data_IF_944054083839
#
_entry.id   IF_944054083839
#
_cell.length_a   1.000
_cell.length_b   1.000
_cell.length_c   1.000
_cell.angle_alpha   90.00
_cell.angle_beta   90.00
_cell.angle_gamma   90.00
#
_symmetry.space_group_name_H-M   'P 1'
#
loop_
_entity.id
_entity.type
_entity.pdbx_description
1 polymer ?
#
# COMPACT_ATOMS: atom_id res chain seq x y z
N UNK A 1 -6.11 -24.31 10.23
CA UNK A 1 -6.89 -23.06 11.44
C UNK A 1 -6.53 -23.08 12.82
N UNK A 2 -6.47 -24.61 13.43
CA UNK A 2 -5.76 -24.87 14.42
C UNK A 2 -4.56 -24.29 15.17
N UNK A 3 -3.51 -24.32 14.34
CA UNK A 3 -2.37 -24.03 14.55
C UNK A 3 -1.82 -22.56 15.35
N UNK A 4 -3.11 -21.61 14.83
CA UNK A 4 -3.01 -20.28 15.35
C UNK A 4 -3.66 -19.89 16.82
N UNK A 5 -4.71 -20.88 16.95
CA UNK A 5 -5.32 -20.56 18.33
C UNK A 5 -4.44 -20.95 19.48
N UNK A 6 -3.38 -22.23 19.47
CA UNK A 6 -2.58 -22.71 20.26
C UNK A 6 -1.48 -21.92 20.67
N UNK A 7 -0.58 -20.88 19.39
CA UNK A 7 0.41 -20.21 19.53
C UNK A 7 -0.28 -18.52 20.16
N UNK A 8 -1.31 -18.67 20.34
CA UNK A 8 -2.61 -17.13 21.24
C UNK A 8 -2.34 -17.64 22.65
N UNK A 9 -1.72 -18.56 22.47
CA UNK A 9 -2.14 -18.86 24.55
C UNK A 9 -0.90 -18.71 25.02
N UNK A 10 0.23 -18.95 24.52
CA UNK A 10 1.56 -19.23 24.84
C UNK A 10 2.41 -17.75 25.34
N UNK A 11 1.47 -16.41 24.10
CA UNK A 11 2.16 -14.95 24.23
C UNK A 11 1.97 -14.33 25.57
N UNK A 12 0.70 -14.55 26.72
CA UNK A 12 0.74 -14.20 27.96
C UNK A 12 1.21 -15.17 28.67
N UNK A 13 2.09 -16.25 28.95
CA UNK A 13 2.02 -17.37 29.48
C UNK A 13 2.88 -16.46 30.86
N UNK A 14 4.59 -15.62 30.10
CA UNK A 14 5.10 -14.88 31.21
C UNK A 14 4.07 -13.98 32.07
N UNK A 15 3.55 -13.15 30.92
CA UNK A 15 2.61 -12.19 32.15
C UNK A 15 1.77 -13.05 33.13
N UNK A 16 1.13 -14.17 32.81
CA UNK A 16 0.17 -14.34 33.52
C UNK A 16 1.14 -14.91 34.74
N UNK A 17 2.21 -15.33 34.69
CA UNK A 17 3.39 -16.45 35.61
C UNK A 17 3.78 -15.31 36.41
N UNK A 18 4.04 -13.83 36.16
CA UNK A 18 4.43 -13.23 36.89
C UNK A 18 3.53 -12.43 37.45
N UNK A 19 2.51 -12.07 37.29
CA UNK A 19 0.85 -11.91 37.73
C UNK A 19 1.02 -12.49 39.16
N UNK A 20 0.59 -13.80 38.69
CA UNK A 20 0.60 -15.26 39.99
C UNK A 20 1.88 -14.78 41.04
N UNK A 21 2.64 -14.76 40.48
CA UNK A 21 3.88 -14.99 41.28
C UNK A 21 4.12 -13.82 42.17
N UNK A 22 3.96 -12.43 41.70
CA UNK A 22 3.71 -11.34 42.56
C UNK A 22 2.38 -11.10 43.74
N UNK A 23 1.05 -11.70 42.92
CA UNK A 23 0.20 -12.12 43.56
C UNK A 23 0.55 -13.08 44.90
N UNK A 24 1.05 -14.30 44.76
CA UNK A 24 1.54 -14.98 45.92
C UNK A 24 2.37 -14.58 47.07
N UNK A 25 3.29 -13.73 46.27
CA UNK A 25 3.90 -12.86 47.53
C UNK A 25 3.50 -11.77 48.07
N UNK A 26 2.46 -11.31 47.68
CA UNK A 26 1.46 -10.13 48.03
C UNK A 26 0.82 -11.23 49.09
N UNK A 27 0.29 -12.00 49.27
CA UNK A 27 -0.59 -12.49 49.82
C UNK A 27 0.53 -13.11 51.14
N UNK A 28 1.55 -13.97 51.06
CA UNK A 28 2.50 -14.50 51.74
C UNK A 28 3.27 -13.11 52.66
N UNK A 29 2.91 -12.05 51.91
CA UNK A 29 3.67 -10.66 53.34
C UNK A 29 2.56 -10.31 53.92
N UNK A 30 1.14 -10.59 53.29
CA UNK A 30 -0.08 -10.01 53.96
C UNK A 30 0.07 -10.68 55.41
N UNK A 31 -0.15 -12.44 55.00
CA UNK A 31 0.09 -13.58 56.29
C UNK A 31 1.16 -13.17 56.89
N UNK A 32 1.88 -12.88 56.64
CA UNK A 32 3.27 -12.41 57.72
C UNK A 32 3.12 -11.06 58.67
N UNK A 33 2.70 -10.19 57.72
CA UNK A 33 1.80 -8.85 58.60
C UNK A 33 0.82 -8.88 60.20
N UNK A 34 0.11 -9.97 59.24
CA UNK A 34 -1.14 -10.39 60.44
C UNK A 34 -0.52 -11.16 61.34
N UNK A 35 0.48 -12.02 61.55
CA UNK A 35 1.18 -12.79 62.21
C UNK A 35 1.91 -12.00 63.17
N UNK A 36 2.42 -10.62 62.42
CA UNK A 36 3.71 -9.88 63.41
C UNK A 36 2.45 -9.36 64.15
N UNK A 37 1.69 -8.79 63.60
CA UNK A 37 0.57 -7.94 64.37
C UNK A 37 -0.35 -8.54 65.26
N UNK A 38 -0.51 -9.66 65.29
CA UNK A 38 -1.05 -10.85 66.27
C UNK A 38 -0.21 -10.96 67.14
N UNK A 39 1.17 -11.28 66.80
CA UNK A 39 1.98 -11.87 67.69
C UNK A 39 2.39 -10.55 68.93
N UNK A 40 2.45 -9.24 68.27
CA UNK A 40 2.63 -7.61 69.19
C UNK A 40 1.75 -7.55 70.06
N UNK A 41 0.23 -7.34 69.35
CA UNK A 41 -0.99 -7.56 70.49
C UNK A 41 -1.21 -8.63 71.29
N UNK A 42 -0.91 -9.20 71.37
CA UNK A 42 -1.11 -10.60 72.51
C UNK A 42 -0.01 -11.60 73.25
N UNK A 43 0.96 -11.29 73.14
CA UNK A 43 2.16 -11.50 73.75
C UNK A 43 2.77 -10.63 74.51
N UNK A 44 1.94 -9.82 75.26
CA UNK A 44 1.80 -9.35 76.90
C UNK A 44 2.80 -7.91 76.57
N UNK A 45 3.66 -7.55 75.83
CA UNK A 45 4.43 -6.86 75.80
C UNK A 45 3.88 -5.48 75.33
N UNK A 46 2.93 -5.67 74.51
CA UNK A 46 1.54 -4.69 74.57
C UNK A 46 0.70 -4.24 75.18
N UNK A 47 0.55 -4.50 75.88
CA UNK A 47 -0.37 -5.00 77.22
C UNK A 47 0.50 -4.08 77.89
N UNK A 48 1.70 -4.66 78.54
CA UNK A 48 2.62 -4.00 79.76
C UNK A 48 3.07 -2.44 79.49
N UNK A 49 3.30 -2.30 77.50
CA UNK A 49 3.46 -0.59 77.06
C UNK A 49 1.81 0.17 77.22
N UNK A 50 0.92 -0.28 77.02
CA UNK A 50 -0.59 0.63 76.87
C UNK A 50 -0.69 0.84 78.30
N UNK A 51 -0.33 -0.59 79.33
CA UNK A 51 -0.94 -0.36 80.97
C UNK A 51 0.26 1.08 81.30
N UNK A 52 1.15 0.90 81.23
CA UNK A 52 2.33 1.91 81.40
C UNK A 52 2.06 3.13 80.90
N UNK A 53 1.75 3.27 79.78
CA UNK A 53 1.26 5.13 78.69
C UNK A 53 -0.11 5.35 79.52
N UNK A 54 -0.95 4.26 79.88
CA UNK A 54 -2.39 4.65 80.36
C UNK A 54 -1.78 5.22 82.41
N UNK A 55 -1.06 4.63 82.58
CA UNK A 55 -0.33 5.30 84.31
C UNK A 55 -0.07 6.47 84.07
N UNK A 56 1.14 6.94 83.37
CA UNK A 56 1.76 7.93 82.92
C UNK A 56 0.87 9.12 82.33
N UNK A 57 -0.26 8.80 81.62
CA UNK A 57 -0.92 9.66 80.61
C UNK A 57 -2.30 10.42 81.46
N UNK A 58 -2.79 9.42 82.15
CA UNK A 58 -4.18 9.66 83.02
C UNK A 58 -3.73 9.30 84.73
N UNK A 59 -2.45 9.06 84.62
CA UNK A 59 -2.01 9.25 86.40
C UNK A 59 -2.83 8.13 87.20
N UNK A 60 -3.26 6.88 86.65
CA UNK A 60 -3.90 5.94 87.49
C UNK A 60 -3.14 5.23 88.06
N UNK A 61 -3.40 4.34 88.71
CA UNK A 61 -3.26 3.18 89.40
C UNK A 61 -2.97 2.15 88.63
N UNK A 62 -2.19 1.02 89.21
CA UNK A 62 -1.42 -0.16 88.17
C UNK A 62 -3.08 -0.96 87.98
N UNK A 63 -3.76 -1.25 88.80
CA UNK A 63 -5.62 -2.02 88.76
C UNK A 63 -6.28 -0.95 87.67
N UNK A 64 -6.27 0.39 87.95
CA UNK A 64 -7.65 1.08 87.04
C UNK A 64 -6.63 0.89 85.75
N UNK A 65 -5.39 1.64 85.50
CA UNK A 65 -4.68 1.13 84.43
C UNK A 65 -4.93 -0.38 83.39
N UNK A 66 -4.87 -1.35 84.27
CA UNK A 66 -5.16 -2.27 83.58
C UNK A 66 -6.89 -2.75 83.20
N UNK A 67 -7.44 -2.14 83.90
CA UNK A 67 -8.73 -2.43 83.84
C UNK A 67 -9.08 -1.56 82.89
N UNK A 68 -8.33 -0.61 82.35
CA UNK A 68 -8.77 0.80 81.47
C UNK A 68 -8.41 0.02 79.77
N UNK A 69 -7.00 -0.56 79.80
CA UNK A 69 -6.40 -1.56 78.81
C UNK A 69 -7.41 -2.54 78.85
N UNK A 70 -8.25 -3.41 79.59
CA UNK A 70 -9.45 -4.85 79.70
C UNK A 70 -10.35 -4.07 79.04
N UNK A 71 -11.03 -3.08 79.42
CA UNK A 71 -12.00 -2.53 78.55
C UNK A 71 -12.39 -2.35 77.32
N UNK A 72 -10.70 -1.28 77.04
CA UNK A 72 -10.55 -0.94 75.75
C UNK A 72 -10.02 -1.61 74.74
N UNK A 73 -9.11 -2.38 75.11
CA UNK A 73 -8.68 -3.14 74.02
C UNK A 73 -8.75 -5.18 74.00
N UNK A 74 -8.66 -5.18 75.28
CA UNK A 74 -8.40 -6.58 74.98
C UNK A 74 -10.12 -7.35 74.89
N UNK A 75 -11.12 -6.85 75.09
CA UNK A 75 -12.60 -6.93 74.76
C UNK A 75 -12.98 -6.66 73.08
N UNK A 76 -12.15 -5.64 72.65
CA UNK A 76 -12.21 -5.26 71.46
C UNK A 76 -11.00 -5.83 70.20
N UNK A 77 -10.21 -7.00 70.97
CA UNK A 77 -9.02 -7.28 70.01
C UNK A 77 -9.20 -7.89 68.81
N UNK A 78 -10.50 -8.49 68.83
CA UNK A 78 -11.17 -9.31 67.36
C UNK A 78 -11.61 -7.94 65.97
N UNK A 79 -12.24 -6.78 66.91
CA UNK A 79 -12.62 -5.70 66.11
C UNK A 79 -11.24 -5.24 65.39
N UNK A 80 -10.33 -5.10 66.77
CA UNK A 80 -8.78 -4.07 65.98
C UNK A 80 -8.21 -5.25 65.08
N UNK A 81 -8.48 -6.46 65.24
CA UNK A 81 -7.57 -6.78 63.97
C UNK A 81 -8.38 -7.34 63.10
N UNK A 82 -9.70 -6.93 62.66
CA UNK A 82 -10.58 -7.32 61.37
C UNK A 82 -10.05 -5.76 61.05
N UNK A 83 -10.18 -4.75 61.62
CA UNK A 83 -9.96 -3.10 61.20
C UNK A 83 -8.29 -3.43 60.44
N UNK A 84 -7.58 -3.88 61.65
CA UNK A 84 -5.57 -3.67 60.70
C UNK A 84 -5.37 -4.70 59.73
N UNK A 85 -6.40 -6.11 59.58
CA UNK A 85 -6.32 -6.74 58.13
C UNK A 85 -6.93 -6.03 57.06
N UNK A 86 -7.80 -5.30 57.43
CA UNK A 86 -8.36 -4.50 56.46
C UNK A 86 -7.81 -3.95 55.53
N UNK A 87 -7.09 -2.47 56.52
CA UNK A 87 -6.09 -1.66 56.61
C UNK A 87 -4.69 -2.01 55.71
N UNK A 88 -4.48 -3.31 56.01
CA UNK A 88 -3.36 -3.88 55.25
C UNK A 88 -3.57 -4.60 53.84
N UNK A 89 -5.27 -4.83 53.70
CA UNK A 89 -5.39 -5.40 52.21
C UNK A 89 -5.45 -3.97 51.47
N UNK A 90 -5.83 -3.18 52.16
CA UNK A 90 -6.23 -2.06 51.06
C UNK A 90 -4.72 -1.47 50.53
N UNK A 91 -4.06 -0.84 51.60
CA UNK A 91 -2.41 -0.63 50.93
C UNK A 91 -1.91 -2.00 50.44
N UNK A 92 -2.11 -3.70 50.04
CA UNK A 92 -1.54 -4.38 49.58
C UNK A 92 -2.03 -4.01 47.79
N UNK A 93 -3.53 -3.79 47.76
CA UNK A 93 -4.18 -3.76 46.83
C UNK A 93 -3.84 -2.40 46.60
N UNK A 94 -4.07 -1.20 46.66
CA UNK A 94 -3.22 -0.03 45.96
C UNK A 94 -2.50 -0.31 45.23
N UNK A 95 -1.16 -1.07 45.87
CA UNK A 95 -0.06 -1.07 46.12
C UNK A 95 -0.03 -1.88 44.63
N UNK A 96 -1.02 -2.68 44.39
CA UNK A 96 -0.94 -4.01 43.37
C UNK A 96 -1.70 -3.36 41.61
N UNK A 97 -2.72 -2.26 42.65
CA UNK A 97 -3.05 -1.70 40.99
C UNK A 97 -2.41 -0.56 40.54
N UNK A 98 -1.77 0.39 41.32
CA UNK A 98 -0.88 1.24 40.56
C UNK A 98 0.12 0.42 39.77
N UNK A 99 0.86 -0.62 40.46
CA UNK A 99 1.82 -1.61 39.61
C UNK A 99 1.06 -2.33 38.00
N UNK A 100 0.09 -2.53 38.31
CA UNK A 100 -1.06 -3.14 37.00
C UNK A 100 -1.42 -2.01 35.92
N UNK A 101 -1.82 -0.50 36.64
CA UNK A 101 -1.76 0.80 35.84
C UNK A 101 -0.66 0.77 35.27
N UNK A 102 0.72 0.71 35.88
CA UNK A 102 1.68 1.20 34.24
C UNK A 102 1.83 0.05 33.16
N UNK A 103 1.39 -0.66 33.25
CA UNK A 103 0.81 -1.83 32.15
C UNK A 103 0.28 -0.66 31.12
N UNK A 104 -0.75 -0.55 31.44
CA UNK A 104 -2.37 -0.09 30.82
C UNK A 104 -1.73 1.43 30.42
N UNK A 105 -1.03 2.30 30.97
CA UNK A 105 -0.34 3.42 30.55
C UNK A 105 1.41 3.28 29.43
N UNK A 106 2.14 2.02 29.46
CA UNK A 106 2.79 2.03 28.40
C UNK A 106 2.09 1.71 27.10
N UNK A 107 1.27 0.56 27.25
CA UNK A 107 0.21 0.16 26.33
C UNK A 107 -0.20 1.72 25.12
N UNK A 108 -0.94 2.29 26.09
CA UNK A 108 -1.70 3.55 25.51
C UNK A 108 -0.75 4.57 24.99
N UNK A 109 0.46 4.46 25.97
CA UNK A 109 1.70 5.79 25.06
C UNK A 109 2.03 4.75 24.10
N UNK A 110 2.39 3.34 23.59
CA UNK A 110 2.73 2.45 22.81
C UNK A 110 1.76 3.04 21.47
N UNK A 111 0.30 3.19 21.71
CA UNK A 111 -0.39 3.18 20.88
C UNK A 111 -0.58 4.44 20.40
N UNK A 112 -0.49 5.45 20.98
CA UNK A 112 -0.62 7.14 20.70
C UNK A 112 0.50 7.11 19.64
N UNK A 113 1.42 6.57 20.10
CA UNK A 113 3.06 6.86 19.12
C UNK A 113 3.13 5.89 17.90
N UNK A 114 1.96 5.37 17.62
CA UNK A 114 1.36 4.80 16.12
C UNK A 114 1.23 6.19 15.24
N UNK A 115 0.26 7.15 15.92
CA UNK A 115 0.17 8.05 15.17
C UNK A 115 1.44 9.58 14.99
N UNK A 116 2.51 9.14 15.37
CA UNK A 116 3.84 10.10 15.55
C UNK A 116 4.35 9.55 14.19
N UNK A 117 4.94 10.69 13.56
CA UNK A 117 6.23 10.09 12.38
C UNK A 117 7.21 10.18 12.95
N UNK A 118 7.77 10.65 13.95
CA UNK A 118 9.00 11.06 14.74
C UNK A 118 9.25 9.81 15.79
N UNK A 119 8.24 9.17 15.89
CA UNK A 119 8.28 8.15 17.14
C UNK A 119 9.13 6.83 16.59
N UNK A 120 10.18 5.93 17.00
CA UNK A 120 10.73 5.29 17.15
C UNK A 120 9.69 3.79 17.10
N UNK A 121 10.41 2.86 16.87
CA UNK A 121 9.61 1.64 17.57
C UNK A 121 9.39 1.39 18.82
N UNK A 122 8.03 0.90 19.15
CA UNK A 122 7.41 0.97 20.34
C UNK A 122 7.88 -0.25 20.96
N UNK A 123 8.83 0.32 22.08
CA UNK A 123 9.17 -0.56 22.87
C UNK A 123 8.26 -0.86 24.60
N UNK A 124 8.06 -1.75 24.76
CA UNK A 124 6.91 -2.56 25.74
C UNK A 124 7.90 -3.93 26.57
N UNK A 125 7.45 -4.06 28.18
CA UNK A 125 8.07 -4.83 29.04
C UNK A 125 7.84 -5.89 28.23
N UNK A 126 8.93 -7.00 28.20
CA UNK A 126 9.04 -8.22 27.89
C UNK A 126 8.00 -8.88 28.11
N UNK A 127 7.27 -9.17 29.14
CA UNK A 127 6.18 -9.94 29.19
C UNK A 127 5.26 -9.20 28.28
N UNK A 128 5.37 -7.80 27.04
CA UNK A 128 4.34 -7.57 26.61
C UNK A 128 4.42 -7.74 25.16
N UNK A 129 5.36 -8.49 25.08
CA UNK A 129 6.56 -8.47 23.52
C UNK A 129 5.73 -8.86 22.58
N UNK A 130 4.27 -9.91 22.88
CA UNK A 130 3.62 -9.76 21.51
C UNK A 130 2.33 -8.64 21.59
N UNK A 131 2.33 -8.24 21.79
CA UNK A 131 1.81 -6.82 22.39
C UNK A 131 2.67 -5.50 20.97
N UNK A 132 3.87 -5.60 21.52
CA UNK A 132 4.55 -4.74 21.03
C UNK A 132 4.72 -5.17 19.43
N UNK A 133 4.85 -6.34 18.86
CA UNK A 133 5.24 -7.10 18.32
C UNK A 133 4.06 -6.30 16.97
N UNK A 134 2.64 -6.58 17.22
CA UNK A 134 1.49 -6.44 16.85
C UNK A 134 1.56 -4.94 16.96
N UNK A 135 1.53 -3.91 17.80
CA UNK A 135 1.87 -2.60 17.61
C UNK A 135 2.66 -1.97 16.61
N UNK A 136 3.87 -2.59 16.62
CA UNK A 136 4.98 -2.68 15.46
C UNK A 136 4.53 -2.70 14.10
N UNK A 137 3.96 -3.97 13.77
CA UNK A 137 3.39 -4.26 12.51
C UNK A 137 2.08 -3.55 12.16
N UNK A 138 1.33 -3.18 13.03
CA UNK A 138 -0.15 -1.86 12.75
C UNK A 138 0.87 -0.89 12.05
N UNK A 139 1.74 -0.40 13.01
CA UNK A 139 3.06 0.98 12.38
C UNK A 139 3.30 0.97 11.08
N UNK A 140 4.20 -0.25 10.67
CA UNK A 140 5.06 -0.57 9.59
C UNK A 140 3.64 -0.32 8.15
N UNK A 141 2.77 -1.22 8.49
CA UNK A 141 1.51 -1.28 7.69
C UNK A 141 1.06 0.15 7.69
N UNK A 142 0.53 1.04 8.24
CA UNK A 142 0.34 2.05 7.96
C UNK A 142 1.48 2.83 7.77
N UNK A 143 2.60 2.93 7.75
CA UNK A 143 3.49 3.82 7.30
C UNK A 143 3.65 3.22 5.99
N UNK A 144 3.86 2.35 5.05
CA UNK A 144 3.88 1.86 4.21
C UNK A 144 2.82 2.36 3.35
N UNK A 145 1.04 2.31 3.50
CA UNK A 145 -0.06 2.47 3.33
C UNK A 145 0.27 4.20 2.73
N UNK A 146 1.12 4.98 3.89
CA UNK A 146 0.96 6.23 3.71
C UNK A 146 1.91 6.73 2.83
N UNK A 147 2.96 5.88 2.63
CA UNK A 147 3.82 6.05 1.67
C UNK A 147 2.80 5.95 0.10
N UNK A 148 2.51 4.49 -0.01
CA UNK A 148 2.08 4.44 -1.30
C UNK A 148 0.76 5.07 -1.71
N UNK A 149 0.38 5.75 -0.59
CA UNK A 149 -1.06 6.93 -1.29
C UNK A 149 0.23 8.18 -1.51
N UNK A 150 0.98 8.70 -0.79
CA UNK A 150 1.65 9.83 -1.21
C UNK A 150 2.49 9.65 -2.68
N UNK A 151 2.88 8.77 -2.87
CA UNK A 151 3.38 8.39 -4.15
C UNK A 151 2.23 7.97 -5.76
N UNK A 152 1.09 7.50 -4.86
CA UNK A 152 -0.22 7.65 -5.60
C UNK A 152 -0.70 8.95 -6.19
N UNK A 153 -0.40 9.72 -4.60
CA UNK A 153 -1.09 11.21 -4.96
C UNK A 153 -0.10 12.32 -6.26
N UNK A 154 1.24 11.40 -5.79
CA UNK A 154 2.75 12.06 -6.69
C UNK A 154 2.68 11.92 -8.21
N UNK A 155 2.24 10.79 -8.85
CA UNK A 155 1.89 10.32 -9.76
C UNK A 155 0.69 11.11 -10.57
N UNK A 156 -0.16 11.08 -9.82
CA UNK A 156 -1.40 11.44 -10.27
C UNK A 156 -1.28 13.38 -10.96
N UNK A 157 -0.48 13.61 -9.90
CA UNK A 157 -0.19 15.00 -10.17
C UNK A 157 0.85 15.64 -11.23
N UNK A 158 1.69 14.68 -11.14
CA UNK A 158 2.40 14.63 -12.53
C UNK A 158 1.60 14.34 -13.64
N UNK A 159 1.21 13.16 -14.06
CA UNK A 159 0.27 13.05 -14.98
C UNK A 159 -1.13 14.22 -15.62
N UNK A 160 -1.46 14.71 -14.37
CA UNK A 160 -2.39 16.29 -14.80
C UNK A 160 -1.55 17.39 -15.30
N UNK A 161 -0.12 16.95 -15.04
CA UNK A 161 1.07 18.18 -15.15
C UNK A 161 1.38 18.04 -16.41
N UNK A 162 1.65 16.72 -17.16
CA UNK A 162 2.06 16.23 -18.43
C UNK A 162 0.99 16.68 -19.18
N UNK A 163 -0.36 16.18 -19.00
CA UNK A 163 -0.99 16.39 -19.84
C UNK A 163 -1.57 17.99 -20.38
N UNK A 164 -1.94 18.67 -18.90
CA UNK A 164 -1.65 19.82 -19.56
C UNK A 164 -0.64 20.46 -20.25
N UNK A 165 0.44 20.06 -20.33
CA UNK A 165 1.40 20.55 -21.38
C UNK A 165 1.34 19.78 -22.74
N UNK A 166 1.11 18.96 -23.08
CA UNK A 166 0.57 18.32 -24.28
C UNK A 166 -0.23 18.62 -24.64
N UNK A 167 -1.81 19.06 -24.10
CA UNK A 167 -2.91 19.22 -24.69
C UNK A 167 -2.02 20.65 -25.04
N UNK A 168 -1.91 22.22 -23.96
CA UNK A 168 -1.51 23.04 -24.66
C UNK A 168 -0.73 23.47 -26.07
N UNK A 169 0.46 22.24 -26.33
CA UNK A 169 1.01 22.71 -27.47
C UNK A 169 0.61 22.38 -28.75
N UNK A 170 -0.38 21.42 -29.15
CA UNK A 170 -1.10 21.47 -30.39
C UNK A 170 -1.98 22.45 -30.03
N UNK A 171 -2.58 22.57 -29.18
CA UNK A 171 -3.97 23.59 -29.05
C UNK A 171 -3.02 25.25 -29.51
N UNK A 172 -2.10 25.67 -28.83
CA UNK A 172 -1.47 27.01 -29.36
C UNK A 172 -1.20 26.66 -30.83
N UNK A 173 -0.77 25.54 -31.31
CA UNK A 173 -0.45 25.71 -33.26
C UNK A 173 -1.93 25.73 -33.57
N UNK A 174 -2.52 24.85 -33.26
CA UNK A 174 -3.98 25.40 -34.45
C UNK A 174 -4.61 27.03 -33.85
N UNK A 175 -4.21 27.55 -32.81
CA UNK A 175 -4.90 28.46 -32.16
C UNK A 175 -4.10 29.65 -33.64
N UNK A 176 -2.47 29.40 -33.79
CA UNK A 176 -1.83 30.32 -34.05
C UNK A 176 -1.83 29.95 -35.91
N UNK A 177 -2.04 28.73 -36.29
CA UNK A 177 -2.36 29.06 -37.81
C UNK A 177 -3.92 29.74 -38.43
N UNK A 178 -4.73 29.58 -37.01
CA UNK A 178 -6.30 29.73 -37.71
C UNK A 178 -5.82 31.42 -37.41
N UNK A 179 -5.45 31.76 -36.72
CA UNK A 179 -5.23 33.43 -36.03
C UNK A 179 -4.30 33.95 -37.66
N UNK A 180 -3.22 33.09 -38.18
CA UNK A 180 -2.91 33.79 -39.39
C UNK A 180 -3.76 33.52 -40.65
N UNK A 181 -4.30 32.50 -40.92
CA UNK A 181 -5.98 32.72 -41.40
C UNK A 181 -6.31 33.69 -41.47
N UNK A 182 -7.06 34.28 -40.26
CA UNK A 182 -7.77 35.19 -40.32
C UNK A 182 -7.24 36.43 -40.48
N UNK A 183 -5.84 36.99 -39.88
CA UNK A 183 -5.35 38.15 -39.84
C UNK A 183 -4.64 38.71 -41.40
N UNK A 184 -4.54 37.32 -41.93
CA UNK A 184 -3.43 38.00 -43.46
C UNK A 184 -4.54 37.93 -44.62
N UNK A 185 -4.92 39.09 -45.13
CA UNK A 185 -5.82 39.07 -46.40
C UNK A 185 -5.43 38.51 -47.47
N UNK A 186 -4.33 38.60 -47.52
CA UNK A 186 -3.61 37.60 -49.22
C UNK A 186 -2.95 36.91 -48.87
N UNK A 187 -3.30 35.72 -48.59
CA UNK A 187 -2.49 34.24 -48.19
C UNK A 187 -2.59 33.92 -50.14
N UNK A 188 -1.74 32.97 -50.36
CA UNK A 188 -1.90 32.45 -51.50
C UNK A 188 -2.43 30.95 -50.84
N UNK A 189 -3.25 30.43 -52.02
CA UNK A 189 -4.12 29.35 -51.87
C UNK A 189 -3.57 28.19 -51.39
N UNK A 190 -2.28 28.42 -51.90
CA UNK A 190 -1.04 26.89 -51.33
C UNK A 190 -0.97 26.98 -49.64
N UNK A 191 -0.55 28.40 -49.68
CA UNK A 191 -0.41 28.80 -48.12
C UNK A 191 -1.58 28.46 -47.22
N UNK A 192 -2.71 28.35 -47.72
CA UNK A 192 -4.18 28.64 -47.22
C UNK A 192 -4.53 26.97 -46.95
N UNK A 193 -4.29 26.41 -47.80
CA UNK A 193 -4.62 24.99 -47.69
C UNK A 193 -3.59 24.56 -46.57
N UNK A 194 -1.91 24.79 -46.62
CA UNK A 194 -1.14 23.93 -45.81
C UNK A 194 -1.30 24.38 -44.38
N UNK A 195 -1.43 25.69 -43.81
CA UNK A 195 -1.61 26.64 -42.35
C UNK A 195 -3.27 25.49 -42.10
N UNK A 196 -4.54 25.26 -43.31
CA UNK A 196 -5.61 24.35 -43.02
C UNK A 196 -5.38 22.77 -42.84
N UNK A 197 -4.17 22.28 -43.18
CA UNK A 197 -3.72 20.95 -42.97
C UNK A 197 -3.12 20.60 -41.62
N UNK A 198 -2.23 21.46 -41.79
CA UNK A 198 -1.64 21.61 -39.93
C UNK A 198 -2.48 22.15 -39.04
N UNK A 199 -3.56 22.54 -39.30
CA UNK A 199 -4.36 22.84 -38.16
C UNK A 199 -5.34 21.33 -37.84
N UNK A 200 -5.90 20.81 -39.39
CA UNK A 200 -6.26 20.11 -38.74
C UNK A 200 -5.61 18.74 -37.67
N UNK A 201 -4.41 18.28 -39.02
CA UNK A 201 -3.46 17.39 -37.94
C UNK A 201 -3.18 17.78 -36.77
N UNK A 202 -3.27 19.09 -36.28
CA UNK A 202 -2.77 19.30 -34.97
C UNK A 202 -4.29 19.15 -33.53
N UNK A 203 -5.14 19.19 -34.71
CA UNK A 203 -6.78 19.12 -33.95
C UNK A 203 -7.06 17.10 -33.61
N UNK A 204 -6.54 16.58 -35.04
CA UNK A 204 -6.71 15.04 -35.07
C UNK A 204 -5.83 15.06 -33.73
N UNK A 205 -4.82 15.20 -33.55
CA UNK A 205 -3.88 15.03 -32.74
C UNK A 205 -4.40 15.14 -31.27
N UNK A 206 -4.86 16.18 -31.08
CA UNK A 206 -5.67 16.64 -29.74
C UNK A 206 -6.73 15.55 -29.02
N UNK A 207 -7.28 15.34 -30.40
CA UNK A 207 -8.53 14.26 -30.13
C UNK A 207 -7.67 13.05 -29.65
N UNK A 208 -6.53 12.52 -30.09
CA UNK A 208 -6.50 11.30 -29.84
C UNK A 208 -5.50 11.66 -28.26
N UNK A 209 -5.04 12.64 -27.84
CA UNK A 209 -4.62 12.74 -26.52
C UNK A 209 -5.95 12.66 -25.38
N UNK A 210 -6.69 13.07 -25.88
CA UNK A 210 -8.05 13.39 -25.12
C UNK A 210 -8.82 11.93 -24.81
N UNK A 211 -8.77 11.51 -25.56
CA UNK A 211 -8.97 10.07 -25.83
C UNK A 211 -8.14 9.01 -25.03
N UNK A 212 -6.94 9.06 -24.98
CA UNK A 212 -5.95 8.17 -24.66
C UNK A 212 -5.77 8.60 -22.71
N UNK A 213 -6.47 10.05 -22.39
CA UNK A 213 -6.82 9.90 -21.11
C UNK A 213 -7.62 9.88 -20.79
N UNK A 214 -8.95 9.92 -21.35
CA UNK A 214 -10.46 9.28 -20.75
C UNK A 214 -9.92 7.83 -20.65
N UNK A 215 -9.58 6.97 -20.88
CA UNK A 215 -9.32 5.80 -21.03
C UNK A 215 -8.50 5.32 -19.73
N UNK A 216 -6.93 6.13 -20.16
CA UNK A 216 -6.60 6.06 -18.64
C UNK A 216 -7.24 6.56 -17.02
N UNK A 217 -7.89 7.71 -17.29
CA UNK A 217 -8.85 7.90 -15.60
C UNK A 217 -9.86 6.94 -15.78
N UNK A 218 -10.40 6.39 -16.73
CA UNK A 218 -11.88 5.43 -16.94
C UNK A 218 -10.91 4.21 -16.21
N UNK A 219 -9.49 3.63 -16.42
CA UNK A 219 -8.70 2.47 -16.04
C UNK A 219 -8.54 2.77 -13.99
N UNK A 220 -7.89 3.92 -14.17
CA UNK A 220 -8.19 4.36 -12.30
C UNK A 220 -9.55 4.50 -11.36
N UNK A 221 -10.24 4.66 -12.31
CA UNK A 221 -11.81 5.07 -11.58
C UNK A 221 -12.53 3.83 -11.38
N UNK A 222 -12.21 2.83 -12.07
CA UNK A 222 -13.83 1.90 -12.02
C UNK A 222 -13.19 0.44 -11.96
N UNK A 223 -14.09 -0.48 -11.59
CA UNK A 223 -14.10 -2.13 -11.48
C UNK A 223 -14.42 -2.16 -13.21
N UNK A 224 -13.20 -2.32 -14.34
CA UNK A 224 -13.90 -2.74 -15.05
C UNK A 224 -14.41 -3.52 -15.67
N UNK A 225 -15.26 -3.86 -15.63
CA UNK A 225 -15.87 -5.13 -16.00
C UNK A 225 -15.80 -5.31 -17.62
N UNK A 226 -14.71 -6.77 -17.73
CA UNK A 226 -14.40 -7.22 -19.57
C UNK A 226 -15.53 -7.69 -19.72
N UNK A 227 -16.00 -7.42 -21.33
CA UNK A 227 -17.20 -7.98 -21.97
C UNK A 227 -16.66 -9.75 -22.41
N UNK A 228 -15.83 -10.73 -22.10
CA UNK A 228 -15.36 -11.79 -22.47
C UNK A 228 -16.28 -12.20 -24.03
N UNK A 229 -15.63 -12.56 -25.24
CA UNK A 229 -16.38 -12.98 -26.16
C UNK A 229 -14.93 -13.52 -26.63
N UNK A 230 -15.33 -15.08 -27.50
CA UNK A 230 -14.38 -16.05 -28.32
C UNK A 230 -13.79 -15.50 -29.80
N UNK A 231 -12.89 -15.24 -29.70
CA UNK A 231 -12.17 -14.25 -31.17
C UNK A 231 -11.05 -15.43 -31.68
N UNK A 232 -11.15 -15.00 -33.21
CA UNK A 232 -10.08 -15.48 -33.89
C UNK A 232 -9.39 -14.60 -33.90
N UNK A 233 -7.89 -14.99 -33.65
CA UNK A 233 -6.44 -14.69 -33.40
C UNK A 233 -6.43 -14.15 -34.59
N UNK A 234 -6.49 -14.78 -36.27
CA UNK A 234 -5.94 -14.67 -37.28
C UNK A 234 -6.45 -13.75 -37.67
N UNK A 235 -8.17 -13.77 -38.01
CA UNK A 235 -8.92 -12.72 -38.49
C UNK A 235 -8.59 -11.30 -37.51
N UNK A 236 -8.20 -11.29 -36.26
CA UNK A 236 -8.50 -9.64 -35.69
C UNK A 236 -6.55 -8.92 -36.36
N UNK A 237 -5.55 -10.12 -36.38
CA UNK A 237 -4.51 -9.91 -37.14
C UNK A 237 -4.52 -9.52 -38.36
N UNK A 238 -5.51 -10.00 -39.23
CA UNK A 238 -5.16 -9.61 -40.57
C UNK A 238 -6.13 -8.49 -40.72
N UNK A 239 -7.53 -8.32 -39.93
CA UNK A 239 -7.69 -6.69 -39.86
C UNK A 239 -7.11 -5.89 -39.69
N UNK A 240 -6.20 -5.74 -38.23
CA UNK A 240 -5.05 -4.98 -38.16
C UNK A 240 -4.36 -4.53 -39.05
N UNK A 241 -3.48 -5.66 -39.84
CA UNK A 241 -2.76 -5.47 -40.58
C UNK A 241 -3.50 -4.62 -41.66
N UNK A 242 -4.60 -4.83 -42.06
CA UNK A 242 -4.88 -4.14 -43.52
C UNK A 242 -5.42 -2.56 -42.93
N UNK A 243 -5.25 -2.20 -41.49
CA UNK A 243 -5.73 -1.00 -40.99
C UNK A 243 -4.57 0.10 -41.08
N UNK A 244 -3.33 -0.83 -40.82
CA UNK A 244 -1.98 -0.18 -40.70
C UNK A 244 -1.51 -0.03 -42.10
N UNK A 245 -1.45 -0.41 -43.16
CA UNK A 245 -1.15 -0.83 -44.04
C UNK A 245 -1.43 0.69 -44.97
N UNK A 246 -1.61 2.02 -44.76
CA UNK A 246 -0.89 2.85 -45.28
C UNK A 246 0.35 3.40 -44.40
N UNK A 247 0.01 3.64 -43.14
CA UNK A 247 1.66 3.65 -42.48
C UNK A 247 2.59 2.91 -42.79
N UNK A 248 2.54 1.51 -43.00
CA UNK A 248 3.70 0.89 -43.59
C UNK A 248 4.30 1.39 -44.60
N UNK A 249 3.40 2.01 -45.80
CA UNK A 249 3.48 2.35 -47.15
C UNK A 249 4.57 3.35 -46.76
N UNK A 250 4.31 4.30 -45.56
CA UNK A 250 4.73 5.61 -45.47
C UNK A 250 6.44 5.27 -45.67
N UNK A 251 6.34 4.66 -44.77
CA UNK A 251 7.74 4.05 -43.96
C UNK A 251 8.47 3.22 -44.81
N UNK A 252 7.80 2.52 -45.87
CA UNK A 252 8.55 1.40 -46.71
C UNK A 252 8.77 0.10 -45.96
N UNK A 253 8.00 -0.15 -44.23
CA UNK A 253 7.90 -0.71 -44.07
C UNK A 253 6.96 -2.41 -44.23
N UNK A 254 7.61 -3.65 -43.88
CA UNK A 254 7.00 -4.79 -44.56
C UNK A 254 6.53 -5.13 -43.31
N UNK A 255 5.26 -5.77 -42.89
CA UNK A 255 5.16 -6.54 -41.69
C UNK A 255 4.58 -8.16 -42.58
N UNK A 256 5.15 -8.97 -41.38
CA UNK A 256 4.66 -9.97 -42.14
C UNK A 256 4.19 -10.85 -40.81
N UNK A 257 3.27 -11.77 -40.74
CA UNK A 257 2.27 -12.72 -39.52
C UNK A 257 2.48 -13.91 -39.77
N UNK A 258 3.43 -14.86 -38.67
CA UNK A 258 3.41 -16.06 -38.54
C UNK A 258 2.40 -16.97 -37.95
N UNK A 259 1.80 -17.31 -38.03
CA UNK A 259 0.59 -17.93 -37.47
C UNK A 259 0.20 -19.43 -38.37
N UNK A 260 0.76 -20.60 -37.39
CA UNK A 260 0.49 -21.33 -37.87
C UNK A 260 -0.98 -21.81 -37.85
N UNK A 261 -1.69 -22.24 -37.00
CA UNK A 261 -3.29 -22.19 -37.04
C UNK A 261 -3.91 -20.84 -36.37
N UNK A 262 -5.27 -21.12 -36.90
CA UNK A 262 -6.14 -20.20 -35.76
C UNK A 262 -6.19 -20.51 -34.53
N UNK A 263 -6.03 -19.40 -33.73
CA UNK A 263 -6.10 -19.95 -32.16
C UNK A 263 -7.64 -19.32 -31.69
N UNK A 264 -7.77 -19.40 -31.19
CA UNK A 264 -9.30 -18.97 -30.71
C UNK A 264 -9.06 -18.53 -29.44
N UNK A 265 -9.24 -17.45 -28.84
CA UNK A 265 -9.15 -17.11 -27.44
C UNK A 265 -10.64 -16.65 -26.59
N UNK A 266 -10.51 -16.59 -25.27
CA UNK A 266 -11.38 -15.97 -24.53
C UNK A 266 -11.25 -14.66 -24.22
N UNK A 267 -11.43 -13.81 -24.55
CA UNK A 267 -10.66 -12.10 -24.34
C UNK A 267 -12.19 -10.61 -24.29
N UNK A 268 -11.90 -10.03 -24.11
CA UNK A 268 -12.24 -8.86 -24.41
C UNK A 268 -12.00 -8.35 -25.73
N UNK A 269 -12.34 -8.30 -27.20
CA UNK A 269 -12.27 -7.56 -28.24
C UNK A 269 -11.74 -6.63 -28.42
N UNK A 270 -12.54 -5.92 -28.15
CA UNK A 270 -11.95 -4.21 -28.28
C UNK A 270 -10.92 -3.73 -26.94
N UNK A 271 -10.57 -4.71 -26.15
CA UNK A 271 -9.62 -4.24 -25.62
C UNK A 271 -8.12 -4.73 -25.89
N UNK A 272 -8.09 -6.06 -26.54
CA UNK A 272 -7.24 -6.83 -26.69
C UNK A 272 -6.63 -6.49 -28.26
N UNK A 273 -7.98 -6.26 -28.71
CA UNK A 273 -7.40 -5.22 -30.05
C UNK A 273 -6.83 -3.79 -29.92
N UNK A 274 -6.86 -3.44 -29.12
CA UNK A 274 -6.46 -1.55 -28.71
C UNK A 274 -5.01 -1.96 -27.96
N UNK A 275 -4.77 -3.30 -27.34
CA UNK A 275 -3.43 -4.23 -27.15
C UNK A 275 -2.55 -3.68 -28.17
N UNK A 276 -2.89 -4.46 -29.07
CA UNK A 276 -2.03 -5.00 -30.57
C UNK A 276 -2.29 -3.24 -31.25
N UNK A 277 -3.26 -2.87 -31.47
CA UNK A 277 -2.77 -1.65 -32.14
C UNK A 277 -1.75 -0.50 -31.45
N UNK A 278 -1.57 -0.54 -30.05
CA UNK A 278 -0.66 0.30 -29.29
C UNK A 278 0.62 -0.49 -29.74
N UNK A 279 0.74 -1.51 -29.83
CA UNK A 279 2.32 -2.33 -29.92
C UNK A 279 2.57 -2.24 -31.24
N UNK A 280 1.50 -1.96 -31.93
CA UNK A 280 1.73 -2.04 -33.68
C UNK A 280 1.87 -0.65 -33.76
N UNK A 281 1.68 0.52 -34.02
CA UNK A 281 1.61 1.61 -33.56
C UNK A 281 2.83 2.11 -33.25
N UNK A 282 3.81 1.12 -32.16
CA UNK A 282 4.61 1.91 -31.78
C UNK A 282 6.11 0.99 -32.49
N UNK A 283 5.69 -0.10 -32.74
CA UNK A 283 6.78 -0.92 -33.95
C UNK A 283 6.86 0.15 -35.19
N UNK A 284 5.86 0.67 -35.56
CA UNK A 284 5.70 1.48 -36.89
C UNK A 284 6.16 2.69 -36.59
N UNK A 285 6.65 3.75 -35.44
CA UNK A 285 6.79 4.65 -34.96
C UNK A 285 8.25 4.69 -34.81
N UNK A 286 8.61 3.74 -34.19
CA UNK A 286 10.28 3.84 -33.75
C UNK A 286 10.59 2.33 -34.45
N UNK A 287 10.46 1.98 -36.11
CA UNK A 287 11.30 1.13 -36.94
C UNK A 287 12.05 2.13 -37.72
N UNK A 288 13.33 1.59 -37.91
CA UNK A 288 14.02 1.87 -39.25
C UNK A 288 13.21 2.18 -40.57
N UNK A 289 13.61 2.86 -41.17
CA UNK A 289 13.00 2.83 -42.74
C UNK A 289 12.98 1.82 -43.59
N UNK A 290 12.53 1.04 -44.37
CA UNK A 290 12.69 0.12 -45.15
C UNK A 290 13.23 -1.50 -44.30
N UNK A 291 12.65 -1.30 -43.19
CA UNK A 291 12.69 -2.67 -42.40
C UNK A 291 11.46 -3.73 -42.08
N UNK A 292 11.41 -4.54 -41.72
CA UNK A 292 10.59 -5.72 -41.34
C UNK A 292 9.88 -5.32 -39.92
N UNK A 293 8.26 -5.56 -39.93
CA UNK A 293 7.77 -6.13 -38.56
C UNK A 293 7.47 -6.99 -38.92
N UNK A 294 7.84 -8.70 -37.80
CA UNK A 294 7.16 -9.62 -37.71
C UNK A 294 6.43 -9.86 -36.51
N UNK A 295 5.00 -10.59 -36.70
CA UNK A 295 3.90 -10.70 -35.66
C UNK A 295 3.98 -12.60 -35.59
N UNK A 296 4.70 -12.78 -34.50
CA UNK A 296 4.78 -14.44 -34.33
C UNK A 296 3.45 -14.34 -33.16
N UNK A 297 2.99 -15.72 -33.62
CA UNK A 297 1.51 -16.03 -32.88
C UNK A 297 1.78 -17.51 -32.55
N UNK A 298 2.33 -17.91 -31.08
CA UNK A 298 2.22 -19.14 -30.61
C UNK A 298 1.56 -20.20 -29.75
N UNK A 299 0.52 -20.75 -30.03
CA UNK A 299 -0.79 -21.45 -29.37
C UNK A 299 0.56 -22.79 -28.13
N UNK A 300 -0.13 -22.28 -26.66
CA UNK A 300 0.63 -23.55 -26.10
C UNK A 300 -0.65 -24.10 -25.45
N UNK A 301 -0.80 -25.17 -24.54
CA UNK A 301 -2.01 -25.70 -23.78
C UNK A 301 -2.49 -24.86 -23.33
N UNK A 302 -2.41 -23.98 -22.36
CA UNK A 302 -3.09 -22.91 -21.56
C UNK A 302 -3.08 -21.26 -21.76
N UNK A 303 -1.93 -21.55 -22.46
CA UNK A 303 -1.47 -20.06 -22.76
C UNK A 303 -1.43 -19.77 -24.79
N UNK A 304 -1.57 -18.28 -25.27
CA UNK A 304 -1.09 -18.03 -26.37
C UNK A 304 0.37 -16.53 -26.05
N UNK A 305 0.93 -16.78 -27.01
CA UNK A 305 2.26 -16.17 -26.85
C UNK A 305 2.28 -15.36 -28.16
N UNK A 306 2.21 -14.19 -27.69
CA UNK A 306 2.36 -12.95 -29.52
C UNK A 306 3.84 -12.29 -29.34
N UNK A 307 4.59 -12.26 -30.13
CA UNK A 307 5.53 -11.36 -30.17
C UNK A 307 5.69 -10.69 -31.74
N UNK A 308 5.42 -9.68 -31.29
CA UNK A 308 6.04 -8.28 -32.14
C UNK A 308 7.18 -7.55 -32.23
N UNK A 309 8.21 -7.99 -33.52
CA UNK A 309 9.28 -7.89 -33.71
C UNK A 309 9.74 -6.63 -34.30
N UNK A 310 10.21 -5.87 -34.14
CA UNK A 310 10.94 -4.72 -35.26
C UNK A 310 12.35 -4.48 -35.01
N UNK A 311 12.76 -3.70 -36.09
CA UNK A 311 14.44 -3.25 -36.44
C UNK A 311 14.19 -1.76 -35.85
N UNK A 312 14.63 -1.00 -34.68
CA UNK A 312 15.21 -0.09 -34.24
C UNK A 312 16.52 0.56 -33.03
N UNK A 313 15.90 1.32 -32.51
CA UNK A 313 17.13 2.03 -31.58
C UNK A 313 16.68 0.87 -30.60
N UNK A 314 18.04 0.64 -30.03
CA UNK A 314 18.51 -0.37 -28.53
C UNK A 314 17.73 0.56 -27.61
N UNK A 315 16.46 -0.07 -26.50
CA UNK A 315 16.71 0.07 -25.63
C UNK A 315 17.39 -0.24 -24.73
N UNK A 316 18.04 0.38 -23.83
CA UNK A 316 18.81 -0.16 -22.47
C UNK A 316 17.78 -0.88 -21.71
N UNK A 317 18.66 -2.02 -20.62
CA UNK A 317 17.93 -2.95 -20.20
C UNK A 317 17.52 -2.20 -19.03
N UNK A 318 17.72 -1.00 -18.21
CA UNK A 318 17.42 -0.41 -17.17
C UNK A 318 16.01 0.33 -17.57
N UNK A 319 16.06 0.52 -18.30
CA UNK A 319 14.56 1.17 -19.21
C UNK A 319 13.86 0.38 -20.10
N UNK A 320 13.65 -0.84 -20.04
CA UNK A 320 13.11 -1.87 -20.49
C UNK A 320 11.71 -1.88 -19.62
N UNK A 321 11.86 -2.10 -18.32
CA UNK A 321 10.66 -2.02 -17.46
C UNK A 321 9.32 -0.79 -17.64
N UNK A 322 10.40 0.16 -17.55
CA UNK A 322 9.88 1.43 -17.11
C UNK A 322 8.97 2.49 -18.30
N UNK A 323 9.16 1.51 -19.70
CA UNK A 323 8.53 1.86 -21.16
C UNK A 323 7.13 1.26 -20.97
N UNK A 324 6.96 0.96 -19.70
CA UNK A 324 5.53 0.63 -19.30
C UNK A 324 4.74 0.98 -18.43
N UNK A 325 5.59 1.68 -18.05
CA UNK A 325 4.91 3.42 -16.75
C UNK A 325 4.29 4.53 -17.97
N UNK A 326 3.31 5.23 -17.08
CA UNK A 326 2.50 5.69 -17.82
C UNK A 326 3.52 7.36 -18.07
N UNK A 327 3.60 8.14 -19.70
CA UNK A 327 4.08 9.28 -20.13
C UNK A 327 5.46 9.17 -19.62
N UNK A 328 6.00 8.07 -19.56
CA UNK A 328 7.69 7.58 -20.10
C UNK A 328 7.78 7.34 -21.08
N UNK A 329 8.76 8.04 -21.86
CA UNK A 329 9.36 8.26 -23.28
C UNK A 329 10.62 8.20 -23.05
N UNK A 330 11.68 7.57 -23.77
CA UNK A 330 13.06 7.39 -23.77
C UNK A 330 13.95 8.45 -24.24
N UNK A 331 13.10 9.32 -25.25
CA UNK A 331 13.45 10.54 -25.58
C UNK A 331 12.36 11.53 -25.56
N UNK A 332 12.96 12.94 -25.14
CA UNK A 332 11.83 14.21 -24.90
C UNK A 332 12.26 14.60 -25.95
N UNK A 333 13.36 14.85 -26.43
CA UNK A 333 13.89 15.65 -27.73
C UNK A 333 13.14 15.22 -29.31
N UNK A 334 12.09 14.44 -29.31
CA UNK A 334 11.68 13.65 -30.10
C UNK A 334 10.46 14.33 -30.19
N UNK A 335 9.36 15.15 -29.67
CA UNK A 335 8.47 15.51 -29.58
C UNK A 335 7.86 15.95 -30.38
N UNK A 336 8.55 16.49 -31.51
CA UNK A 336 7.41 16.98 -32.88
C UNK A 336 7.16 16.07 -34.01
N UNK A 337 7.42 15.08 -33.94
CA UNK A 337 7.32 14.07 -35.23
C UNK A 337 6.97 12.85 -34.99
N UNK A 338 5.19 12.37 -34.65
CA UNK A 338 4.66 11.47 -34.62
C UNK A 338 4.50 10.81 -33.34
N UNK A 339 5.83 11.17 -32.31
CA UNK A 339 5.41 10.05 -31.04
C UNK A 339 4.18 10.30 -29.69
N UNK A 340 3.53 9.38 -29.64
CA UNK A 340 2.78 9.48 -28.36
C UNK A 340 2.89 9.80 -27.40
N UNK A 341 1.48 10.18 -26.16
CA UNK A 341 1.80 10.95 -25.06
C UNK A 341 2.44 9.91 -23.93
N UNK A 342 3.22 8.41 -24.48
CA UNK A 342 4.03 7.56 -23.37
C UNK A 342 2.61 6.94 -22.79
N UNK A 343 1.13 6.67 -23.34
CA UNK A 343 0.54 6.26 -22.50
C UNK A 343 0.23 4.80 -23.83
N UNK A 344 0.45 4.31 -24.20
CA UNK A 344 -0.35 3.30 -25.32
C UNK A 344 0.27 1.92 -24.43
N UNK A 345 1.49 1.83 -24.66
CA UNK A 345 2.32 0.85 -23.79
C UNK A 345 1.63 0.53 -21.90
N UNK A 346 1.47 1.57 -21.11
CA UNK A 346 0.83 1.33 -20.01
C UNK A 346 -0.67 1.12 -20.31
N UNK A 347 -1.31 1.36 -21.13
CA UNK A 347 -3.03 1.22 -21.50
C UNK A 347 -2.69 -0.51 -21.87
N UNK A 348 -1.70 -0.93 -22.64
CA UNK A 348 -1.81 -2.23 -23.06
C UNK A 348 -1.07 -2.97 -21.90
N UNK A 349 -0.16 -3.10 -21.01
CA UNK A 349 -0.24 -3.30 -20.11
C UNK A 349 -1.29 -3.66 -18.79
N UNK A 350 -1.63 -2.46 -18.83
CA UNK A 350 -3.03 -2.79 -18.14
C UNK A 350 -4.31 -3.28 -18.57
N UNK A 351 -4.62 -3.88 -19.75
CA UNK A 351 -5.25 -4.52 -20.50
C UNK A 351 -5.13 -5.62 -20.20
N UNK A 352 -3.53 -6.28 -20.54
CA UNK A 352 -3.42 -7.73 -20.43
C UNK A 352 -3.35 -8.14 -18.71
N UNK A 353 -2.93 -7.68 -17.78
CA UNK A 353 -2.95 -7.61 -16.71
C UNK A 353 -4.50 -8.08 -16.60
N UNK A 354 -5.39 -7.32 -16.69
CA UNK A 354 -7.07 -7.59 -16.60
C UNK A 354 -7.62 -8.40 -17.03
N UNK A 355 -6.69 -9.49 -18.32
CA UNK A 355 -6.95 -10.34 -18.83
C UNK A 355 -6.08 -11.74 -18.11
N UNK A 356 -5.67 -11.10 -16.84
CA UNK A 356 -4.74 -12.51 -16.29
C UNK A 356 -3.28 -12.72 -17.08
N UNK A 357 -3.10 -11.62 -17.75
CA UNK A 357 -1.66 -12.32 -19.42
C UNK A 357 -0.58 -11.11 -18.14
N UNK A 358 0.36 -11.56 -19.08
CA UNK A 358 1.46 -10.68 -19.18
C UNK A 358 2.29 -10.22 -19.93
N UNK A 359 2.68 -8.89 -20.60
CA UNK A 359 3.40 -8.03 -21.51
C UNK A 359 5.14 -7.97 -20.82
N UNK A 360 5.93 -8.09 -21.66
CA UNK A 360 7.22 -7.80 -21.52
C UNK A 360 8.29 -7.06 -23.01
N UNK A 361 9.07 -6.86 -22.50
CA UNK A 361 10.10 -6.22 -23.18
C UNK A 361 11.31 -6.79 -23.95
N UNK A 362 11.66 -7.13 -24.84
CA UNK A 362 13.36 -7.28 -24.95
C UNK A 362 13.81 -6.26 -26.19
N UNK A 363 15.15 -5.97 -25.96
CA UNK A 363 15.51 -5.19 -26.70
C UNK A 363 17.53 -5.55 -27.22
N UNK A 364 17.84 -6.27 -28.19
CA UNK A 364 19.24 -6.26 -28.47
C UNK A 364 19.81 -6.29 -29.85
N UNK A 365 20.36 -5.44 -30.05
CA UNK A 365 21.23 -5.83 -31.42
C UNK A 365 20.43 -4.71 -32.62
N UNK A 366 19.62 -3.22 -32.64
CA UNK A 366 18.90 -2.82 -32.96
C UNK A 366 17.44 -3.59 -33.24
N UNK A 367 17.46 -4.88 -32.39
CA UNK A 367 16.02 -5.16 -32.40
C UNK A 367 15.22 -5.09 -31.20
N UNK A 368 14.13 -4.74 -31.15
CA UNK A 368 12.99 -4.34 -30.05
C UNK A 368 11.91 -5.86 -30.53
N UNK A 369 11.73 -6.51 -29.16
CA UNK A 369 10.57 -7.53 -29.45
C UNK A 369 9.56 -7.05 -27.99
N UNK A 370 8.36 -7.32 -28.01
CA UNK A 370 7.29 -7.40 -27.05
C UNK A 370 6.71 -8.63 -27.43
N UNK A 371 6.83 -8.66 -25.94
CA UNK A 371 5.46 -10.39 -26.10
C UNK A 371 4.84 -9.93 -24.84
N UNK A 372 3.26 -10.85 -25.93
CA UNK A 372 2.56 -10.34 -24.71
C UNK A 372 2.43 -12.64 -24.82
N UNK A 373 1.64 -12.20 -23.85
CA UNK A 373 0.98 -13.62 -22.74
C UNK A 373 -0.80 -13.54 -22.69
N UNK A 374 -1.29 -13.94 -22.96
CA UNK A 374 -2.74 -14.36 -22.89
C UNK A 374 -3.20 -15.96 -22.57
N UNK A 375 -4.15 -15.89 -21.49
CA UNK A 375 -4.72 -17.35 -21.76
C UNK A 375 -5.59 -17.52 -22.69
N UNK A 376 -5.57 -18.81 -22.96
CA UNK A 376 -7.04 -19.38 -23.72
C UNK A 376 -8.11 -19.32 -23.70
N UNK A 377 -8.49 -19.93 -22.08
CA UNK A 377 -9.71 -20.33 -21.43
C UNK A 377 -9.80 -18.86 -20.60
#
# INVERSE_FOLDING_TARGET
>A
MENRVFRKSDDFRQFKAKVFFHTVLLVVIAVGCIYLLYSILLKGRFADWIVTLNQKVFRLDYTAARTLYQWTFRNHIELALVVGLALVFLIIFRIYLNWYAKYFIKINQGIDDIGREDAGEVSLPPELSATEKKINTIKHTLEKQKLDMKLAEQQKNDMVMYLAHDLKTPLASVIGYLNLLRDEGQISEELRQKYLSVSLDKAERLEELINEFFEIAKFNLSNITLRYSRISLMRMFEMLLYEFQPMFHEKNLNCSLMISEDIMIRCDADKIQRVFDNILKNAVIYSFEGTDIEIAVVGKEENVEITFTNCGDTIPEEKLERIFEQFYRLDVSRSTSGGGAGLGLAIAKQIVTLHNGSITARSENETVAFKVILPVS
#
